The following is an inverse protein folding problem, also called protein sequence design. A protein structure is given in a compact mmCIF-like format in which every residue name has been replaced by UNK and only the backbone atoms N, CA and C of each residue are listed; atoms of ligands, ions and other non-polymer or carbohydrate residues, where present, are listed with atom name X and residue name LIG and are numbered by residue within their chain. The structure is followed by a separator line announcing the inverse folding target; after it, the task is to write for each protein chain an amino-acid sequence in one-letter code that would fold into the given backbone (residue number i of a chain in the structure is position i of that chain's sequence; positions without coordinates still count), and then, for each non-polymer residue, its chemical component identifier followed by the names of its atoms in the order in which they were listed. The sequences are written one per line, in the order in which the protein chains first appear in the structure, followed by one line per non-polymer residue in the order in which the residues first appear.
data_IF_243140169680
#
_entry.id   IF_243140169680
#
_cell.length_a   1.000
_cell.length_b   1.000
_cell.length_c   1.000
_cell.angle_alpha   90.00
_cell.angle_beta   90.00
_cell.angle_gamma   90.00
#
_symmetry.space_group_name_H-M   'P 1'
#
loop_
_entity.id
_entity.type
_entity.pdbx_description
1 polymer ?
#
# COMPACT_ATOMS: atom_id res chain seq x y z
N UNK A 1 3.72 -7.77 -23.43
CA UNK A 1 3.56 -7.92 -21.86
C UNK A 1 3.98 -6.53 -21.13
N UNK A 2 3.38 -5.79 -20.97
CA UNK A 2 3.69 -4.21 -19.78
C UNK A 2 4.20 -4.72 -18.71
N UNK A 3 5.68 -4.45 -18.50
CA UNK A 3 6.17 -4.50 -17.00
C UNK A 3 5.58 -3.23 -16.39
N UNK A 4 4.07 -3.18 -15.23
CA UNK A 4 4.01 -1.86 -14.39
C UNK A 4 5.06 -1.48 -14.06
N UNK A 5 5.85 -0.24 -14.50
CA UNK A 5 6.69 0.33 -14.00
C UNK A 5 6.64 0.63 -12.47
N UNK A 6 7.68 0.44 -11.20
CA UNK A 6 7.00 0.97 -10.03
C UNK A 6 7.29 2.52 -10.26
N UNK A 7 5.79 3.56 -9.77
CA UNK A 7 6.04 4.88 -9.85
C UNK A 7 7.61 4.94 -9.23
N UNK A 8 7.93 6.03 -10.15
CA UNK A 8 9.24 6.90 -10.19
C UNK A 8 9.29 7.30 -8.72
N UNK A 9 8.89 7.40 -7.82
CA UNK A 9 8.18 7.84 -6.58
C UNK A 9 8.86 6.64 -5.16
N UNK A 10 8.61 5.57 -6.22
CA UNK A 10 9.21 4.38 -4.88
C UNK A 10 9.80 3.63 -5.19
N UNK A 11 10.24 2.54 -4.40
CA UNK A 11 11.02 1.12 -4.67
C UNK A 11 10.59 0.16 -3.21
N UNK A 12 10.93 -1.02 -3.58
CA UNK A 12 10.74 -2.10 -2.89
C UNK A 12 11.91 -2.72 -2.18
N UNK A 13 12.30 -2.98 -0.96
CA UNK A 13 13.81 -2.98 -0.18
C UNK A 13 13.60 -3.99 0.85
N UNK A 14 14.36 -4.34 1.55
CA UNK A 14 14.14 -5.29 2.71
C UNK A 14 13.76 -4.50 4.15
N UNK A 15 12.82 -5.05 4.53
CA UNK A 15 12.14 -3.91 5.97
C UNK A 15 12.32 -4.30 7.06
N UNK A 16 12.62 -3.10 7.91
CA UNK A 16 13.38 -3.40 9.10
C UNK A 16 11.63 -4.15 10.18
N UNK A 17 10.67 -3.51 9.43
CA UNK A 17 9.18 -4.52 10.16
C UNK A 17 9.09 -5.52 9.75
N UNK A 18 8.68 -5.82 8.85
CA UNK A 18 8.77 -7.27 7.89
C UNK A 18 8.88 -7.67 6.69
N UNK A 19 9.73 -8.73 6.61
CA UNK A 19 10.22 -9.28 5.17
C UNK A 19 10.11 -7.90 3.77
N UNK A 20 9.95 -7.82 2.50
CA UNK A 20 9.95 -6.65 1.71
C UNK A 20 8.91 -5.43 2.49
N UNK A 21 9.66 -4.23 2.42
CA UNK A 21 8.67 -2.75 2.49
C UNK A 21 8.63 -2.35 1.00
N UNK A 22 8.01 -0.89 0.97
CA UNK A 22 8.33 -0.03 0.14
C UNK A 22 8.22 1.22 0.36
N UNK A 23 9.45 1.82 0.12
CA UNK A 23 10.17 2.89 0.49
C UNK A 23 10.12 4.64 -0.59
N UNK A 24 10.12 5.48 0.05
CA UNK A 24 10.23 6.09 -1.47
C UNK A 24 11.38 6.92 -1.45
N UNK A 25 11.41 6.71 -2.75
CA UNK A 25 12.67 7.54 -3.88
C UNK A 25 12.90 8.61 -3.92
N UNK A 26 12.12 9.48 -3.66
CA UNK A 26 11.84 11.16 -3.43
C UNK A 26 11.19 11.19 -2.14
N UNK A 27 11.19 12.53 -1.78
CA UNK A 27 10.21 13.26 -0.90
C UNK A 27 8.82 13.23 -1.64
N UNK A 28 7.93 12.62 -0.91
CA UNK A 28 6.13 12.90 -1.00
C UNK A 28 5.39 13.88 -0.16
N UNK A 29 5.18 14.50 -0.75
CA UNK A 29 3.94 15.50 -0.33
C UNK A 29 2.97 15.02 0.14
N UNK A 30 2.35 15.82 1.69
CA UNK A 30 0.99 15.34 2.17
C UNK A 30 -0.17 15.38 1.17
N UNK A 31 -0.74 14.44 1.06
CA UNK A 31 -2.17 14.01 0.13
C UNK A 31 -1.78 13.66 -1.22
N UNK A 32 -0.51 14.08 -1.56
CA UNK A 32 0.53 13.18 -3.16
C UNK A 32 -0.59 11.77 -3.11
N UNK A 33 -0.75 11.86 -4.91
CA UNK A 33 -1.29 10.20 -4.80
C UNK A 33 0.22 9.68 -5.13
N UNK A 34 0.85 8.35 -5.02
CA UNK A 34 1.87 7.66 -4.96
C UNK A 34 1.49 6.60 -6.37
N UNK A 35 -0.02 6.55 -6.44
CA UNK A 35 -0.70 5.47 -7.65
C UNK A 35 -1.77 4.59 -7.27
N UNK A 36 -1.56 4.17 -8.38
CA UNK A 36 -3.05 3.46 -8.60
C UNK A 36 -2.93 1.82 -9.05
N UNK A 37 -3.37 0.95 -7.46
CA UNK A 37 -2.89 -0.15 -7.45
C UNK A 37 -3.12 -1.22 -8.37
N UNK A 38 -2.70 -1.93 -8.78
CA UNK A 38 -2.85 -2.59 -10.18
C UNK A 38 -2.95 -4.26 -9.54
N UNK A 39 -4.07 -5.02 -10.07
CA UNK A 39 -4.23 -6.26 -9.52
C UNK A 39 -5.62 -7.01 -9.80
N UNK A 40 -6.21 -7.51 -9.11
CA UNK A 40 -7.75 -8.32 -9.35
C UNK A 40 -8.40 -8.51 -8.01
N UNK A 41 -9.79 -8.75 -8.68
CA UNK A 41 -10.87 -8.55 -7.49
C UNK A 41 -11.27 -10.36 -7.18
N UNK A 42 -11.08 -10.76 -5.98
CA UNK A 42 -11.39 -11.67 -5.67
C UNK A 42 -12.31 -11.71 -4.41
N UNK A 43 -12.81 -12.99 -4.18
CA UNK A 43 -13.33 -13.53 -3.00
C UNK A 43 -12.42 -14.38 -1.85
N UNK A 44 -11.66 -14.38 -2.19
CA UNK A 44 -10.70 -15.35 -1.63
C UNK A 44 -9.90 -14.91 -1.12
N UNK A 45 -9.39 -14.87 0.71
CA UNK A 45 -8.37 -14.15 1.43
C UNK A 45 -7.19 -15.03 0.88
N UNK A 46 -5.80 -14.09 1.19
CA UNK A 46 -4.67 -14.81 0.86
C UNK A 46 -3.79 -13.19 1.31
N UNK A 47 -2.69 -13.77 0.54
CA UNK A 47 -1.22 -13.02 0.39
C UNK A 47 -1.92 -11.40 -0.19
N UNK A 48 -1.25 -10.41 0.09
CA UNK A 48 -1.92 -8.91 -0.52
C UNK A 48 -3.24 -8.78 -0.71
N UNK A 49 -4.49 -9.17 -0.23
CA UNK A 49 -5.12 -9.32 -0.59
C UNK A 49 -6.08 -8.19 0.39
N UNK A 50 -6.23 -6.45 -0.40
CA UNK A 50 -7.12 -5.96 0.77
C UNK A 50 -8.63 -6.00 0.44
N UNK A 51 -9.65 -6.19 1.69
CA UNK A 51 -10.40 -6.38 1.81
C UNK A 51 -11.20 -4.84 1.48
N UNK A 52 -11.92 -4.83 0.34
CA UNK A 52 -12.57 -3.42 0.41
C UNK A 52 -14.28 -3.38 0.95
N UNK A 53 -14.86 -4.56 0.68
CA UNK A 53 -16.23 -4.74 1.52
C UNK A 53 -16.11 -6.32 1.90
N UNK A 54 -17.20 -6.36 2.60
CA UNK A 54 -16.92 -8.25 3.36
C UNK A 54 -16.96 -8.96 2.26
N UNK A 55 -17.28 -9.01 1.44
CA UNK A 55 -17.14 -10.17 0.18
C UNK A 55 -16.22 -9.86 -1.00
N UNK A 56 -15.74 -8.41 -0.86
CA UNK A 56 -14.80 -7.64 -1.82
C UNK A 56 -13.85 -7.36 -1.78
N UNK A 57 -12.22 -8.41 -2.24
CA UNK A 57 -11.49 -8.30 -2.07
C UNK A 57 -11.06 -7.46 -3.03
N UNK A 58 -9.66 -7.01 -3.07
CA UNK A 58 -8.88 -6.82 -3.83
C UNK A 58 -7.03 -7.27 -3.35
N UNK A 59 -6.78 -8.68 -4.68
CA UNK A 59 -5.40 -8.89 -4.88
C UNK A 59 -4.62 -8.11 -5.00
N UNK A 60 -3.42 -7.09 -4.51
CA UNK A 60 -2.49 -6.61 -5.20
C UNK A 60 -1.43 -6.91 -6.16
N UNK A 61 -1.32 -6.40 -7.12
CA UNK A 61 0.07 -7.51 -7.83
C UNK A 61 1.30 -6.53 -8.47
N UNK A 62 0.89 -5.59 -8.19
CA UNK A 62 2.13 -4.42 -8.29
C UNK A 62 3.10 -4.54 -7.03
N UNK A 63 4.03 -3.53 -6.92
CA UNK A 63 4.80 -3.16 -5.74
C UNK A 63 4.52 -2.77 -4.70
N UNK A 64 3.00 -2.04 -4.74
CA UNK A 64 2.40 -1.95 -3.12
C UNK A 64 1.81 -2.41 -2.55
N UNK A 65 2.00 -3.98 -3.19
CA UNK A 65 1.74 -5.41 -2.04
C UNK A 65 3.02 -5.24 -0.81
N UNK A 66 4.21 -4.50 -0.98
CA UNK A 66 5.01 -4.51 -0.31
C UNK A 66 4.70 -3.02 1.18
N UNK A 67 3.52 -2.74 0.65
CA UNK A 67 3.16 -1.74 2.05
C UNK A 67 2.90 -2.55 3.24
N UNK A 68 3.60 -2.47 4.09
CA UNK A 68 3.47 -2.94 5.27
C UNK A 68 2.58 -2.34 6.67
N UNK A 69 2.41 -2.91 7.90
CA UNK A 69 1.44 -2.99 8.45
C UNK A 69 2.43 -1.75 9.44
N UNK A 70 1.50 -0.52 9.71
CA UNK A 70 1.63 0.66 11.17
C UNK A 70 0.39 1.30 11.83
N UNK A 71 0.16 1.36 12.66
CA UNK A 71 -0.65 2.10 13.64
C UNK A 71 -0.37 3.21 13.54
N UNK A 72 0.32 3.70 12.97
CA UNK A 72 0.60 5.34 12.42
C UNK A 72 1.23 5.35 11.58
N UNK A 73 0.35 5.25 10.24
CA UNK A 73 0.71 4.78 8.92
C UNK A 73 1.21 6.56 8.24
N UNK A 74 1.68 6.29 7.27
CA UNK A 74 2.20 7.60 6.65
C UNK A 74 1.44 7.43 4.96
N UNK A 75 0.31 6.51 4.66
CA UNK A 75 0.02 6.50 3.82
C UNK A 75 -1.65 5.54 3.46
N UNK A 76 -2.54 5.47 2.95
CA UNK A 76 -4.01 4.81 2.89
C UNK A 76 -4.04 4.49 1.65
N UNK A 77 -4.80 4.02 1.31
CA UNK A 77 -5.66 3.28 0.18
C UNK A 77 -7.10 3.95 -0.06
N UNK A 78 -7.89 3.85 -0.79
CA UNK A 78 -8.80 4.34 -0.97
C UNK A 78 -9.58 3.52 -1.94
N UNK A 79 -10.88 3.37 -2.06
CA UNK A 79 -11.76 2.87 -2.65
C UNK A 79 -11.86 3.06 -4.26
N UNK A 80 -11.09 4.16 -4.50
CA UNK A 80 -10.59 4.50 -5.98
C UNK A 80 -9.20 3.34 -6.55
N UNK A 81 -8.29 2.96 -5.62
CA UNK A 81 -7.84 2.06 -5.55
C UNK A 81 -6.43 3.01 -5.53
N UNK A 82 -6.33 4.22 -5.28
CA UNK A 82 -5.39 5.12 -4.68
C UNK A 82 -4.88 4.65 -3.77
N UNK A 83 -3.76 4.56 -3.47
CA UNK A 83 -2.56 5.21 -2.41
C UNK A 83 -2.34 6.57 -2.26
N UNK A 84 -2.37 7.36 -1.01
CA UNK A 84 -2.26 8.62 -0.93
C UNK A 84 -1.04 8.70 0.09
N UNK A 85 -0.16 9.26 0.20
CA UNK A 85 0.25 10.07 1.51
C UNK A 85 -0.66 10.70 2.27
N UNK A 86 -0.65 10.14 3.99
CA UNK A 86 -0.78 10.90 5.06
C UNK A 86 -0.39 12.21 5.29
N UNK A 87 0.79 12.23 5.49
CA UNK A 87 1.88 13.23 5.46
C UNK A 87 2.97 13.18 4.55
N UNK A 88 3.50 14.54 4.70
CA UNK A 88 4.92 14.84 4.30
C UNK A 88 6.10 13.07 4.40
N UNK A 89 6.31 12.54 3.23
CA UNK A 89 7.33 11.29 3.91
C UNK A 89 8.59 11.45 2.69
N UNK A 90 9.52 11.06 3.42
CA UNK A 90 11.04 11.60 3.79
C UNK A 90 11.75 10.78 2.13
N UNK A 91 12.62 10.95 1.21
CA UNK A 91 13.34 10.07 0.92
C UNK A 91 13.74 8.70 1.67
N UNK A 92 13.99 7.35 0.92
CA UNK A 92 14.14 6.58 2.13
C UNK A 92 13.49 6.13 3.05
N UNK A 93 12.18 7.04 3.58
CA UNK A 93 11.58 6.48 4.65
C UNK A 93 10.08 5.12 3.94
N UNK A 94 9.55 4.28 5.25
CA UNK A 94 8.65 3.08 4.40
C UNK A 94 7.99 3.76 4.63
N UNK A 95 6.97 3.27 3.49
CA UNK A 95 5.53 3.58 3.16
C UNK A 95 4.83 2.88 3.94
N UNK A 96 3.62 2.68 4.72
CA UNK A 96 3.36 1.72 5.32
C UNK A 96 2.04 2.47 5.83
N UNK A 97 1.04 1.53 5.98
CA UNK A 97 -0.76 1.90 6.06
C UNK A 97 -1.46 1.48 7.16
N UNK A 98 -2.33 1.87 7.34
CA UNK A 98 -3.16 0.65 8.99
C UNK A 98 -3.70 -0.52 7.96
N UNK A 99 -3.67 -1.62 8.63
CA UNK A 99 -4.44 -2.74 8.41
C UNK A 99 -5.71 -2.73 8.27
N UNK A 100 -6.15 -1.80 9.46
CA UNK A 100 -7.28 -2.38 10.34
C UNK A 100 -7.15 -3.33 10.97
N UNK A 101 -6.58 -3.38 12.65
CA UNK A 101 -6.67 -3.90 13.35
C UNK A 101 -8.22 -4.86 13.92
N UNK A 102 -8.74 -5.71 13.52
CA UNK A 102 -10.50 -6.15 13.84
C UNK A 102 -10.58 -5.49 15.37
N UNK A 103 -11.75 -4.48 15.22
CA UNK A 103 -12.17 -4.55 16.21
C UNK A 103 -13.74 -3.65 15.96
N UNK A 104 -14.46 -3.35 14.76
CA UNK A 104 -15.35 -2.70 15.02
C UNK A 104 -16.48 -3.74 14.18
N UNK A 105 -16.68 -5.04 14.58
CA UNK A 105 -18.39 -5.55 14.04
C UNK A 105 -18.76 -5.59 15.26
N UNK A 106 -19.73 -4.84 16.10
CA UNK A 106 -20.31 -4.81 17.29
C UNK A 106 -22.04 -5.10 16.81
#
# INVERSE_FOLDING_TARGET
MSKTKTPESVYADDSPIHGKGLFAARHIAKGEVLGTVSGRWTKRNGPYVLWVEEDKGFRVDCDFRFINHSSTPNAAYYDTLEVCALRDIQPGEEITHDYGTDGEFE
#
